data_IF_824229906238
#
_entry.id   IF_824229906238
#
_cell.length_a   1.000
_cell.length_b   1.000
_cell.length_c   1.000
_cell.angle_alpha   90.00
_cell.angle_beta   90.00
_cell.angle_gamma   90.00
#
_symmetry.space_group_name_H-M   'P 1'
#
loop_
_entity.id
_entity.type
_entity.pdbx_description
1 polymer ?
#
# COMPACT_ATOMS: atom_id res chain seq x y z
N UNK A 1 30.04 -24.39 35.43
CA UNK A 1 30.16 -23.62 33.70
C UNK A 1 28.64 -23.26 33.77
N UNK A 2 29.15 -21.56 33.09
CA UNK A 2 27.42 -20.74 32.83
C UNK A 2 27.24 -20.46 31.84
N UNK A 3 26.52 -20.71 30.79
CA UNK A 3 26.23 -19.96 29.19
C UNK A 3 24.71 -19.57 29.21
N UNK A 4 24.75 -18.17 28.78
CA UNK A 4 23.71 -17.44 28.72
C UNK A 4 23.56 -16.67 27.12
N UNK A 5 22.07 -17.35 26.44
CA UNK A 5 22.67 -17.27 25.18
C UNK A 5 21.22 -15.91 25.00
N UNK A 6 21.36 -15.00 24.40
CA UNK A 6 20.75 -13.99 23.79
C UNK A 6 19.74 -14.46 22.99
N UNK A 7 17.96 -14.57 22.76
CA UNK A 7 17.17 -15.59 22.35
C UNK A 7 16.64 -14.18 21.71
N UNK A 8 16.43 -13.40 20.27
CA UNK A 8 15.25 -12.14 19.78
C UNK A 8 14.61 -13.02 19.51
N UNK A 9 12.52 -13.16 19.66
CA UNK A 9 12.15 -13.54 18.84
C UNK A 9 11.28 -12.80 18.14
N UNK A 10 11.50 -12.45 17.12
CA UNK A 10 10.95 -11.77 15.87
C UNK A 10 9.69 -12.27 15.39
N UNK A 11 8.05 -11.72 15.29
CA UNK A 11 6.97 -12.08 14.73
C UNK A 11 7.28 -12.05 12.88
N UNK A 12 6.70 -13.17 12.77
CA UNK A 12 7.19 -13.30 11.19
C UNK A 12 5.88 -13.18 10.33
N UNK A 13 5.53 -12.45 9.02
CA UNK A 13 4.32 -12.63 8.65
C UNK A 13 4.72 -13.56 7.06
N UNK A 14 4.48 -14.18 7.48
CA UNK A 14 5.21 -15.29 5.77
C UNK A 14 3.64 -14.99 5.02
N UNK A 15 2.51 -14.24 5.25
CA UNK A 15 1.29 -13.43 4.04
C UNK A 15 1.83 -12.67 3.36
N UNK A 16 0.58 -12.68 2.63
CA UNK A 16 0.62 -11.43 1.70
C UNK A 16 0.67 -10.16 2.63
N UNK A 17 1.22 -8.81 2.03
CA UNK A 17 1.48 -7.60 2.53
C UNK A 17 -0.01 -7.32 3.09
N UNK A 18 0.13 -6.88 4.04
CA UNK A 18 -1.06 -5.90 5.20
C UNK A 18 -0.98 -5.01 5.47
N UNK A 19 -2.02 -4.20 4.43
CA UNK A 19 -1.82 -2.60 4.51
C UNK A 19 -2.51 -2.12 5.77
N UNK A 20 -1.81 -1.21 6.48
CA UNK A 20 -2.55 -0.49 7.77
C UNK A 20 -3.85 -0.03 7.78
N UNK A 21 -5.02 -0.50 8.72
CA UNK A 21 -6.05 0.56 8.22
C UNK A 21 -6.10 1.59 8.35
N UNK A 22 -7.43 2.22 7.88
CA UNK A 22 -7.49 4.02 8.00
C UNK A 22 -6.06 4.26 7.18
N UNK A 23 -5.07 3.98 6.14
CA UNK A 23 -4.64 5.08 5.11
C UNK A 23 -4.45 3.75 3.69
N UNK A 24 -4.26 4.82 2.67
CA UNK A 24 -4.07 5.77 2.59
C UNK A 24 -5.54 7.02 3.35
N UNK A 25 -5.66 8.03 3.74
CA UNK A 25 -6.79 8.24 4.40
C UNK A 25 -7.73 9.71 3.19
N UNK A 26 -8.98 9.68 2.90
CA UNK A 26 -9.28 10.65 2.61
C UNK A 26 -8.75 12.14 2.86
N UNK A 27 -8.21 12.80 1.85
CA UNK A 27 -7.47 14.37 2.15
C UNK A 27 -7.92 15.45 1.13
N UNK A 28 -8.01 16.55 2.38
CA UNK A 28 -8.45 17.58 1.33
C UNK A 28 -7.04 18.92 0.63
N UNK A 29 -7.29 19.02 0.14
CA UNK A 29 -5.73 20.08 -0.14
C UNK A 29 -6.23 21.59 -1.32
N UNK A 30 -5.80 22.46 -0.91
CA UNK A 30 -5.90 23.70 -2.16
C UNK A 30 -5.61 22.95 -3.65
N UNK A 31 -6.21 23.77 -4.27
CA UNK A 31 -6.04 24.05 -5.80
C UNK A 31 -4.14 24.73 -5.61
N UNK A 32 -3.10 23.71 -6.41
CA UNK A 32 -1.83 23.86 -6.20
C UNK A 32 -1.04 23.74 -5.08
N UNK A 33 -1.40 23.04 -4.35
CA UNK A 33 -1.03 23.13 -3.06
C UNK A 33 -0.55 21.57 -3.22
N UNK A 34 0.62 20.98 -2.46
CA UNK A 34 0.68 19.39 -2.52
C UNK A 34 0.03 18.59 -1.18
N UNK A 35 0.07 17.42 -1.56
CA UNK A 35 -0.45 16.58 -0.63
C UNK A 35 0.38 15.46 -0.70
N UNK A 36 0.48 14.25 0.87
CA UNK A 36 0.76 13.67 0.89
C UNK A 36 -0.19 12.05 1.36
N UNK A 37 -0.03 11.24 0.55
CA UNK A 37 -0.63 9.93 1.21
C UNK A 37 0.50 8.67 1.72
N UNK A 38 0.32 8.17 2.85
CA UNK A 38 0.65 7.12 4.02
C UNK A 38 -0.03 5.52 3.16
N UNK A 39 1.18 4.81 2.83
CA UNK A 39 1.00 3.43 2.34
C UNK A 39 1.86 2.92 3.64
N UNK A 40 1.02 1.91 4.62
CA UNK A 40 2.03 1.73 5.77
C UNK A 40 1.77 0.14 5.76
N UNK A 41 3.02 -0.81 5.34
CA UNK A 41 2.87 -2.47 4.75
C UNK A 41 3.52 -2.99 5.87
N UNK A 42 2.97 -3.88 6.47
CA UNK A 42 3.52 -5.38 7.34
C UNK A 42 3.53 -6.23 6.44
N UNK A 43 5.16 -6.88 6.03
CA UNK A 43 5.41 -7.66 5.50
C UNK A 43 6.65 -8.27 5.75
N UNK A 44 7.27 -9.58 5.47
CA UNK A 44 8.48 -10.48 5.89
C UNK A 44 9.41 -10.30 4.85
N UNK A 45 8.35 -10.08 3.55
CA UNK A 45 8.69 -10.29 2.18
C UNK A 45 8.96 -8.75 1.57
N UNK A 46 9.86 -8.87 0.64
CA UNK A 46 10.32 -7.60 0.33
C UNK A 46 8.91 -7.00 -0.89
N UNK A 47 7.85 -5.95 -0.43
CA UNK A 47 6.59 -5.85 -1.01
C UNK A 47 7.03 -4.90 -2.01
N UNK A 48 6.36 -5.16 -3.24
CA UNK A 48 6.40 -4.31 -4.67
C UNK A 48 5.20 -3.09 -4.32
N UNK A 49 5.06 -2.04 -3.92
CA UNK A 49 4.42 -0.89 -3.72
C UNK A 49 4.08 -0.58 -4.63
N UNK A 50 2.88 0.11 -5.59
CA UNK A 50 2.48 0.99 -6.05
C UNK A 50 1.23 1.49 -6.09
N UNK A 51 1.67 3.19 -6.15
CA UNK A 51 0.52 4.22 -6.23
C UNK A 51 -0.85 3.97 -7.46
N UNK A 52 -1.83 3.91 -7.51
CA UNK A 52 -2.98 3.62 -8.62
C UNK A 52 -3.80 5.21 -7.95
N UNK A 53 -4.19 5.42 -9.40
CA UNK A 53 -5.26 6.40 -9.72
C UNK A 53 -6.27 5.76 -10.62
N UNK A 54 -7.82 6.15 -9.95
CA UNK A 54 -8.31 5.19 -10.71
C UNK A 54 -8.63 6.20 -11.27
N UNK A 55 -9.18 5.86 -12.82
CA UNK A 55 -9.65 6.64 -14.09
C UNK A 55 -10.80 6.33 -14.30
N UNK A 56 -11.38 7.26 -15.19
CA UNK A 56 -12.47 7.19 -16.18
C UNK A 56 -12.34 6.91 -17.75
N UNK A 57 -12.31 5.67 -18.19
CA UNK A 57 -12.33 6.04 -19.70
C UNK A 57 -13.71 6.12 -20.48
N UNK A 58 -13.87 6.91 -21.34
CA UNK A 58 -15.19 7.01 -22.05
C UNK A 58 -16.69 6.68 -21.37
N UNK A 59 -16.25 7.63 -19.91
CA UNK A 59 -17.48 7.74 -19.06
C UNK A 59 -17.61 6.25 -17.92
N UNK A 60 -16.95 5.41 -18.64
CA UNK A 60 -16.48 4.03 -17.51
C UNK A 60 -15.43 4.02 -16.96
N UNK A 61 -15.59 3.53 -15.18
CA UNK A 61 -14.49 3.30 -14.99
C UNK A 61 -14.03 1.87 -14.61
N UNK A 62 -14.79 1.25 -15.19
CA UNK A 62 -14.31 -0.59 -15.61
C UNK A 62 -14.27 -0.56 -16.98
N UNK A 63 -13.96 -1.69 -17.46
CA UNK A 63 -13.53 -2.09 -18.35
C UNK A 63 -14.47 -3.44 -18.56
N UNK A 64 -14.58 -3.53 -19.98
CA UNK A 64 -15.63 -4.65 -20.39
C UNK A 64 -15.91 -5.97 -19.93
N UNK A 65 -13.70 -6.50 -19.23
CA UNK A 65 -14.01 -7.48 -18.42
C UNK A 65 -14.30 -7.41 -16.53
N UNK A 66 -14.68 -6.43 -16.53
CA UNK A 66 -14.67 -5.90 -14.90
C UNK A 66 -13.98 -5.39 -14.20
N UNK A 67 -12.71 -5.35 -15.04
CA UNK A 67 -11.45 -4.90 -13.98
C UNK A 67 -11.54 -2.90 -14.01
N UNK A 68 -10.86 -2.56 -13.54
CA UNK A 68 -11.24 -0.99 -13.13
C UNK A 68 -9.96 -0.06 -13.80
N UNK A 69 -10.46 0.70 -14.71
CA UNK A 69 -9.74 1.69 -15.10
C UNK A 69 -8.35 2.35 -14.42
N UNK A 70 -7.10 2.23 -14.15
CA UNK A 70 -6.15 2.49 -13.41
C UNK A 70 -5.00 2.90 -14.05
N UNK A 71 -4.31 4.23 -13.44
CA UNK A 71 -3.11 4.60 -13.48
C UNK A 71 -1.99 4.49 -12.91
N UNK A 72 -1.14 3.63 -12.83
CA UNK A 72 0.25 4.18 -11.70
C UNK A 72 0.62 5.08 -12.28
N UNK A 73 0.76 5.61 -10.89
CA UNK A 73 1.38 6.81 -10.54
C UNK A 73 3.01 6.72 -9.99
N UNK A 74 3.19 6.03 -9.09
CA UNK A 74 4.60 5.49 -8.55
C UNK A 74 4.66 3.94 -8.47
N UNK A 75 5.74 3.75 -8.72
CA UNK A 75 6.00 1.99 -8.35
C UNK A 75 7.31 2.45 -6.81
#
# INVERSE_FOLDING_TARGET
>A
IRYSYLLDVLERSPHRPILQAGLPANTTALVGSDVEFFCKVYSDAQPHIQWLKHIEVNGSSYGPDGVPYVQVLKV
#
